data_IF_192382441435
#
_entry.id   IF_192382441435
#
_cell.length_a   1.000
_cell.length_b   1.000
_cell.length_c   1.000
_cell.angle_alpha   90.00
_cell.angle_beta   90.00
_cell.angle_gamma   90.00
#
_symmetry.space_group_name_H-M   'P 1'
#
loop_
_entity.id
_entity.type
_entity.pdbx_description
1 polymer ?
#
# COMPACT_ATOMS: atom_id res chain seq x y z
N UNK A 1 18.16 3.13 2.73
CA UNK A 1 16.86 3.16 2.52
C UNK A 1 16.10 4.34 2.92
N UNK A 2 15.21 5.14 1.99
CA UNK A 2 14.45 6.66 1.74
C UNK A 2 13.52 6.40 0.36
N UNK A 3 13.00 7.33 0.54
CA UNK A 3 12.07 7.28 -0.42
C UNK A 3 12.10 9.05 -0.75
N UNK A 4 12.33 9.61 -1.91
CA UNK A 4 12.39 10.84 -2.30
C UNK A 4 11.57 11.10 -3.55
N UNK A 5 10.65 12.21 -3.54
CA UNK A 5 9.72 12.82 -4.61
C UNK A 5 10.01 14.21 -5.16
N UNK A 6 10.61 14.37 -6.09
CA UNK A 6 10.78 15.57 -6.74
C UNK A 6 10.16 15.95 -7.58
N UNK A 7 9.21 16.98 -7.49
CA UNK A 7 8.17 17.40 -8.47
C UNK A 7 7.47 16.60 -8.86
N UNK A 8 6.91 15.85 -8.06
CA UNK A 8 6.34 14.21 -9.25
C UNK A 8 4.71 15.00 -9.16
N UNK A 9 4.33 14.89 -10.48
CA UNK A 9 3.14 14.94 -10.69
C UNK A 9 2.82 13.69 -11.86
N UNK A 10 1.09 12.59 -10.89
CA UNK A 10 0.30 11.38 -12.16
C UNK A 10 -0.79 12.01 -12.57
N UNK A 11 -0.58 11.68 -13.66
CA UNK A 11 -2.39 11.98 -14.16
C UNK A 11 -2.87 10.85 -14.66
N UNK A 12 -3.90 10.76 -15.17
CA UNK A 12 -4.70 9.68 -15.93
C UNK A 12 -5.61 10.53 -16.92
N UNK A 13 -5.86 9.90 -17.83
CA UNK A 13 -6.47 9.95 -19.11
C UNK A 13 -7.80 9.24 -18.80
N UNK A 14 -8.97 9.84 -18.16
CA UNK A 14 -10.25 9.52 -18.11
C UNK A 14 -10.73 9.25 -19.61
N UNK A 15 -10.57 7.83 -19.63
CA UNK A 15 -11.25 7.32 -21.02
C UNK A 15 -12.81 7.07 -20.93
N UNK A 16 -13.18 8.16 -21.23
CA UNK A 16 -14.90 7.80 -21.81
C UNK A 16 -14.78 6.41 -22.96
N UNK A 17 -15.61 5.74 -22.22
CA UNK A 17 -15.63 4.23 -23.00
C UNK A 17 -16.29 4.23 -24.22
N UNK A 18 -15.36 5.14 -25.50
CA UNK A 18 -16.14 5.42 -26.65
C UNK A 18 -16.07 4.01 -27.33
N UNK A 19 -17.02 3.61 -28.18
CA UNK A 19 -17.11 2.94 -29.02
C UNK A 19 -16.22 2.97 -30.64
N UNK A 20 -15.62 1.99 -31.16
CA UNK A 20 -15.15 2.61 -32.35
C UNK A 20 -15.86 3.68 -33.07
N UNK A 21 -17.37 3.46 -33.20
CA UNK A 21 -18.31 4.26 -33.86
C UNK A 21 -18.05 5.31 -33.38
N UNK A 22 -18.05 5.67 -32.71
CA UNK A 22 -18.27 7.15 -31.64
C UNK A 22 -16.74 8.28 -31.62
N UNK A 23 -15.43 7.11 -31.97
CA UNK A 23 -14.31 7.87 -32.39
C UNK A 23 -14.35 8.31 -33.70
N UNK A 24 -15.11 7.78 -34.89
CA UNK A 24 -15.07 8.39 -36.01
C UNK A 24 -15.52 10.05 -36.18
N UNK A 25 -16.73 9.91 -35.67
CA UNK A 25 -17.36 11.78 -35.49
C UNK A 25 -17.03 12.50 -34.57
N UNK A 26 -16.23 11.21 -33.60
CA UNK A 26 -15.99 13.01 -32.52
C UNK A 26 -14.54 13.30 -33.46
N UNK A 27 -13.35 12.84 -34.43
CA UNK A 27 -12.39 13.29 -34.78
C UNK A 27 -12.57 14.46 -35.75
N UNK A 28 -13.77 14.24 -36.48
CA UNK A 28 -14.23 15.49 -37.57
C UNK A 28 -14.97 16.53 -36.89
N UNK A 29 -15.62 16.50 -35.78
CA UNK A 29 -16.14 17.01 -34.68
C UNK A 29 -15.30 18.36 -34.06
N UNK A 30 -13.78 18.23 -33.70
CA UNK A 30 -12.92 18.76 -33.30
C UNK A 30 -13.45 18.73 -31.10
N UNK A 31 -13.84 17.38 -30.80
CA UNK A 31 -14.19 16.88 -29.43
C UNK A 31 -12.76 17.35 -29.18
N UNK A 32 -13.03 17.81 -27.42
CA UNK A 32 -11.51 18.57 -27.18
C UNK A 32 -11.13 16.66 -26.61
N UNK A 33 -9.89 16.67 -26.47
CA UNK A 33 -9.06 15.55 -25.73
C UNK A 33 -9.47 15.42 -24.51
N UNK A 34 -9.76 13.81 -24.27
CA UNK A 34 -9.96 13.47 -23.32
C UNK A 34 -9.55 13.96 -21.85
N UNK A 35 -10.55 14.25 -20.46
CA UNK A 35 -10.04 15.43 -19.68
C UNK A 35 -8.98 14.14 -19.02
N UNK A 36 -8.10 14.88 -18.37
CA UNK A 36 -7.24 14.48 -17.66
C UNK A 36 -6.69 14.77 -16.24
N UNK A 37 -7.16 13.53 -15.60
CA UNK A 37 -7.76 14.08 -13.70
C UNK A 37 -6.12 13.58 -13.58
N UNK A 38 -5.65 14.73 -12.68
CA UNK A 38 -4.68 15.05 -11.68
C UNK A 38 -4.67 14.54 -10.30
N UNK A 39 -4.25 12.97 -10.59
CA UNK A 39 -4.33 12.27 -9.23
C UNK A 39 -3.39 12.53 -8.37
N UNK A 40 -1.94 12.91 -8.36
CA UNK A 40 -0.80 13.38 -7.68
C UNK A 40 -0.38 14.88 -8.57
N UNK A 41 0.05 16.30 -7.88
CA UNK A 41 0.87 17.51 -8.62
C UNK A 41 1.26 18.09 -7.89
N UNK A 42 2.74 18.12 -8.66
CA UNK A 42 4.08 18.59 -7.54
C UNK A 42 4.07 18.06 -6.29
N UNK A 43 3.94 16.88 -5.91
CA UNK A 43 5.01 16.73 -4.84
C UNK A 43 6.19 16.00 -4.95
N UNK A 44 6.69 17.04 -3.49
CA UNK A 44 7.72 16.79 -2.87
C UNK A 44 7.90 16.62 -1.18
N UNK A 45 8.56 15.51 -1.38
CA UNK A 45 9.10 14.97 0.46
C UNK A 45 10.41 14.02 -0.14
N UNK A 46 10.90 13.98 1.50
CA UNK A 46 11.74 13.04 1.73
C UNK A 46 11.57 12.49 2.94
N UNK A 47 11.07 10.81 2.81
CA UNK A 47 11.45 9.95 3.88
C UNK A 47 12.74 9.20 4.08
N UNK A 48 12.90 9.31 5.25
CA UNK A 48 14.04 8.52 5.70
C UNK A 48 13.65 7.30 6.51
N UNK A 49 14.99 6.24 6.67
CA UNK A 49 14.82 5.31 7.95
C UNK A 49 14.51 5.92 9.09
N UNK A 50 13.62 4.97 9.57
CA UNK A 50 12.56 5.63 10.87
C UNK A 50 11.31 6.64 10.59
N UNK A 51 11.47 6.44 9.64
CA UNK A 51 9.69 7.60 9.41
C UNK A 51 8.64 6.95 9.65
N UNK A 52 7.87 6.61 9.91
CA UNK A 52 6.75 6.60 10.08
C UNK A 52 5.80 7.89 9.67
N UNK A 53 4.83 7.67 8.30
CA UNK A 53 4.22 8.80 7.52
C UNK A 53 2.78 8.59 7.69
N UNK A 54 1.73 9.21 8.19
CA UNK A 54 0.56 8.76 7.65
C UNK A 54 0.00 9.64 7.02
N UNK A 55 -0.40 9.16 5.72
CA UNK A 55 -1.19 9.80 4.77
C UNK A 55 -2.32 10.15 4.92
N UNK A 56 -2.86 11.43 5.13
CA UNK A 56 -4.06 12.13 5.34
C UNK A 56 -4.42 12.93 3.77
N UNK A 57 -5.83 12.68 3.91
CA UNK A 57 -6.64 13.01 2.60
C UNK A 57 -7.94 12.52 2.47
N UNK A 58 -9.34 13.71 1.77
CA UNK A 58 -10.63 13.19 1.65
C UNK A 58 -10.11 11.98 0.81
N UNK A 59 -11.35 11.16 0.13
CA UNK A 59 -11.40 10.39 -0.47
C UNK A 59 -11.48 10.24 -2.19
N UNK A 60 -10.20 10.07 -2.67
CA UNK A 60 -10.14 10.49 -4.32
C UNK A 60 -8.98 11.41 -4.01
N UNK A 61 -8.56 12.01 -2.93
CA UNK A 61 -7.65 12.76 -3.02
C UNK A 61 -5.88 12.49 -3.31
N UNK A 62 -5.78 11.33 -3.69
CA UNK A 62 -5.05 10.54 -4.33
C UNK A 62 -3.55 9.94 -3.69
N UNK A 63 -4.23 9.48 -2.52
CA UNK A 63 -3.33 8.84 -1.33
C UNK A 63 -3.00 7.07 -2.22
N UNK A 64 -4.08 6.54 -3.08
CA UNK A 64 -3.94 5.66 -2.99
C UNK A 64 -2.92 4.79 -4.89
N UNK A 65 -2.85 6.24 -5.42
CA UNK A 65 -1.71 6.69 -6.10
C UNK A 65 -0.59 6.83 -5.55
N UNK A 66 -0.32 7.94 -4.59
CA UNK A 66 0.54 8.08 -3.77
C UNK A 66 1.51 6.92 -3.67
N UNK A 67 0.86 6.19 -2.77
CA UNK A 67 1.36 4.43 -2.35
C UNK A 67 1.52 3.73 -3.79
N UNK A 68 0.81 3.52 -4.94
CA UNK A 68 1.11 3.20 -5.98
C UNK A 68 2.10 3.19 -6.58
N UNK A 69 2.70 4.76 -6.97
CA UNK A 69 4.01 5.49 -7.16
C UNK A 69 5.11 5.34 -6.67
N UNK A 70 5.00 5.09 -5.18
CA UNK A 70 6.12 4.33 -4.41
C UNK A 70 6.33 3.17 -4.53
N UNK A 71 5.23 2.24 -4.48
CA UNK A 71 5.13 0.56 -4.98
C UNK A 71 5.60 0.37 -6.44
N UNK A 72 5.92 1.42 -6.86
CA UNK A 72 6.52 0.94 -8.72
C UNK A 72 5.34 0.65 -9.67
N UNK A 73 4.30 0.28 -8.83
CA UNK A 73 3.28 -0.10 -9.96
C UNK A 73 2.48 1.08 -10.89
N UNK A 74 2.55 2.35 -10.87
CA UNK A 74 2.78 2.90 -11.86
C UNK A 74 3.42 4.35 -11.56
N UNK A 75 4.00 4.58 -12.83
CA UNK A 75 5.22 5.61 -13.03
C UNK A 75 4.31 7.29 -12.66
N UNK A 76 5.29 8.31 -12.39
CA UNK A 76 4.56 9.28 -12.48
C UNK A 76 4.86 10.01 -13.51
N UNK A 77 4.13 10.73 -14.10
CA UNK A 77 4.20 11.44 -15.64
C UNK A 77 5.22 12.75 -15.31
N UNK A 78 5.40 13.15 -14.59
CA UNK A 78 6.27 14.71 -14.62
C UNK A 78 7.35 13.97 -13.24
N UNK A 79 8.37 14.26 -12.99
CA UNK A 79 9.13 14.83 -12.04
C UNK A 79 10.25 13.15 -11.93
N UNK A 80 10.56 12.60 -10.64
CA UNK A 80 11.43 12.01 -9.92
C UNK A 80 10.97 11.10 -8.91
N UNK A 81 11.22 9.78 -9.02
CA UNK A 81 10.63 9.19 -7.48
C UNK A 81 11.94 8.45 -7.38
N UNK A 82 12.64 8.41 -6.24
CA UNK A 82 13.68 7.42 -5.40
C UNK A 82 13.31 6.56 -4.65
N UNK A 83 13.14 5.38 -4.39
CA UNK A 83 13.32 4.08 -3.83
C UNK A 83 14.42 3.57 -3.63
N UNK A 84 14.89 3.98 -2.13
CA UNK A 84 15.95 2.92 -1.94
C UNK A 84 15.59 1.57 -0.68
N UNK A 85 15.55 0.70 -0.61
CA UNK A 85 14.99 -0.39 -0.24
C UNK A 85 14.49 -1.62 -0.38
N UNK A 86 14.17 -2.62 0.34
CA UNK A 86 12.86 -3.96 -0.55
C UNK A 86 11.49 -3.22 0.12
N UNK A 87 10.50 -3.08 -0.59
CA UNK A 87 9.54 -2.96 -0.10
C UNK A 87 8.41 -4.08 -0.40
N UNK A 88 7.18 -4.25 1.09
CA UNK A 88 6.01 -4.72 1.26
C UNK A 88 5.12 -3.87 1.05
N UNK A 89 4.11 -4.05 0.21
CA UNK A 89 3.39 -3.72 -0.74
C UNK A 89 2.29 -4.28 0.37
N UNK A 90 1.30 -4.00 1.86
CA UNK A 90 0.12 -4.25 2.19
C UNK A 90 -0.68 -3.49 1.95
N UNK A 91 -1.40 -3.33 0.12
CA UNK A 91 -1.96 -2.36 -0.11
C UNK A 91 -3.03 -3.08 -0.51
N UNK A 92 -2.52 -4.44 -1.05
CA UNK A 92 -3.35 -5.95 -2.00
C UNK A 92 -2.99 -7.04 -1.04
N UNK A 93 -3.79 -7.17 0.18
CA UNK A 93 -3.43 -8.42 1.04
C UNK A 93 -4.08 -9.69 0.54
N UNK A 94 -2.99 -10.59 -0.06
CA UNK A 94 -3.02 -11.96 -0.97
C UNK A 94 -3.08 -11.44 -2.42
N UNK A 95 -2.55 -10.48 -2.91
CA UNK A 95 -2.09 -9.94 -4.25
C UNK A 95 -1.36 -11.52 -4.74
N UNK A 96 -1.96 -12.00 -6.09
CA UNK A 96 -0.68 -12.77 -6.22
C UNK A 96 -0.95 -14.64 -5.72
N UNK A 97 -2.18 -14.25 -4.69
CA UNK A 97 -2.96 -15.95 -4.13
C UNK A 97 -3.44 -16.72 -5.28
N UNK A 98 -3.01 -17.81 -6.04
CA UNK A 98 -3.15 -18.46 -6.74
C UNK A 98 -4.66 -19.66 -6.26
N UNK A 99 -6.06 -18.89 -6.45
CA UNK A 99 -7.33 -19.61 -5.31
C UNK A 99 -7.33 -21.41 -6.17
N UNK A 100 -6.94 -21.87 -6.57
CA UNK A 100 -6.59 -23.71 -6.70
C UNK A 100 -5.50 -23.85 -5.80
N UNK A 101 -4.84 -23.33 -5.67
CA UNK A 101 -3.33 -23.41 -4.41
C UNK A 101 -3.82 -23.27 -3.17
N UNK A 102 -3.02 -24.25 -2.29
CA UNK A 102 -3.31 -24.51 -0.95
C UNK A 102 -2.82 -23.30 -0.23
N UNK A 103 -2.86 -22.97 1.22
CA UNK A 103 -2.48 -21.93 1.83
C UNK A 103 -0.51 -22.05 1.92
N UNK A 104 -0.05 -23.61 1.83
CA UNK A 104 0.89 -23.53 1.92
C UNK A 104 1.58 -23.59 0.52
N UNK A 105 1.27 -23.75 -0.30
CA UNK A 105 1.57 -23.34 -1.88
C UNK A 105 1.74 -22.12 -2.30
N UNK A 106 0.73 -20.82 -1.76
CA UNK A 106 0.72 -19.97 -1.65
C UNK A 106 1.65 -19.17 -1.06
N UNK A 107 2.16 -19.97 0.46
CA UNK A 107 3.35 -18.90 0.68
C UNK A 107 4.55 -19.24 -0.04
N UNK A 108 4.53 -19.95 -0.56
CA UNK A 108 6.15 -20.28 -1.34
C UNK A 108 5.89 -19.22 -2.76
N UNK A 109 4.55 -19.14 -3.28
CA UNK A 109 4.26 -18.62 -4.32
C UNK A 109 4.87 -17.06 -4.25
N UNK A 110 3.90 -16.97 -3.03
CA UNK A 110 4.20 -15.06 -2.37
C UNK A 110 5.26 -15.18 -2.01
N UNK A 111 6.16 -15.91 -1.15
CA UNK A 111 7.58 -15.77 -1.43
C UNK A 111 8.38 -15.28 -2.13
N UNK A 112 8.30 -16.28 -3.43
CA UNK A 112 9.06 -16.20 -4.48
C UNK A 112 9.16 -14.59 -5.09
N UNK A 113 7.58 -14.24 -5.06
CA UNK A 113 7.63 -13.19 -5.91
C UNK A 113 8.04 -11.87 -4.90
N UNK A 114 8.01 -12.55 -3.92
CA UNK A 114 9.03 -11.26 -3.08
C UNK A 114 10.66 -11.20 -3.02
N UNK A 115 10.81 -12.41 -3.81
CA UNK A 115 12.06 -12.64 -4.35
C UNK A 115 12.93 -13.57 -3.16
N UNK A 116 12.14 -14.53 -2.71
CA UNK A 116 12.85 -14.91 -1.65
C UNK A 116 13.10 -16.48 -2.06
N UNK A 117 14.43 -16.99 -1.79
CA UNK A 117 14.53 -18.94 -2.43
C UNK A 117 14.03 -19.38 -1.28
N UNK A 118 13.16 -20.47 -2.04
CA UNK A 118 12.53 -21.68 -1.71
C UNK A 118 13.48 -22.09 0.00
N UNK A 119 14.66 -21.73 0.55
CA UNK A 119 15.59 -22.36 1.67
C UNK A 119 15.00 -20.89 2.75
N UNK A 120 14.80 -19.73 2.15
CA UNK A 120 14.36 -18.14 3.17
C UNK A 120 12.83 -18.75 3.22
N UNK A 121 12.42 -19.12 2.62
CA UNK A 121 10.92 -19.48 2.87
C UNK A 121 10.44 -20.50 3.89
N UNK A 122 11.44 -21.17 3.52
CA UNK A 122 11.37 -22.56 4.73
C UNK A 122 11.67 -22.33 6.21
N UNK A 123 12.75 -21.37 6.15
CA UNK A 123 13.03 -20.53 7.22
C UNK A 123 11.93 -19.66 8.13
N UNK A 124 11.11 -19.26 7.56
CA UNK A 124 10.11 -18.03 7.99
C UNK A 124 8.19 -18.86 7.76
N UNK A 125 8.40 -20.49 7.34
CA UNK A 125 7.27 -20.99 6.86
C UNK A 125 6.46 -21.00 7.89
N UNK A 126 7.34 -21.56 9.19
CA UNK A 126 6.33 -21.62 10.40
C UNK A 126 5.61 -20.98 11.26
N UNK A 127 6.49 -19.70 11.21
CA UNK A 127 6.11 -18.54 11.53
C UNK A 127 5.45 -18.08 11.26
N UNK A 128 5.22 -18.06 9.60
CA UNK A 128 4.21 -17.52 9.17
C UNK A 128 2.71 -18.00 9.19
N UNK A 129 2.96 -19.91 9.26
CA UNK A 129 1.50 -20.35 9.46
C UNK A 129 1.24 -19.93 10.82
N UNK A 130 2.12 -20.25 12.04
CA UNK A 130 1.44 -19.69 13.24
C UNK A 130 0.62 -18.25 14.03
N UNK A 131 1.45 -17.23 12.66
CA UNK A 131 1.07 -16.05 12.92
C UNK A 131 -0.71 -16.01 12.78
N UNK A 132 -0.57 -16.54 11.24
CA UNK A 132 -1.82 -17.01 10.30
C UNK A 132 -2.91 -17.12 11.24
N UNK A 133 -2.32 -18.11 12.20
CA UNK A 133 -3.01 -19.31 13.15
C UNK A 133 -4.48 -20.20 12.30
N UNK A 134 -3.49 -20.35 11.26
CA UNK A 134 -4.10 -21.65 9.59
C UNK A 134 -3.48 -22.91 9.91
N UNK A 135 -2.85 -23.27 10.95
CA UNK A 135 -2.08 -24.89 10.83
C UNK A 135 -2.88 -26.08 10.47
N UNK A 136 -4.34 -26.00 10.82
CA UNK A 136 -5.81 -27.44 10.04
C UNK A 136 -5.73 -26.75 8.80
N UNK A 137 -5.48 -25.55 8.36
CA UNK A 137 -5.93 -25.15 7.38
C UNK A 137 -5.31 -24.65 5.99
N UNK A 138 -4.12 -24.84 6.52
CA UNK A 138 -2.85 -24.95 5.49
C UNK A 138 -2.60 -25.46 4.45
N UNK A 139 -2.85 -26.53 4.59
CA UNK A 139 -2.96 -27.99 3.12
C UNK A 139 -4.51 -27.66 2.10
N UNK A 140 -4.99 -26.70 2.41
CA UNK A 140 -6.78 -26.54 2.18
C UNK A 140 -6.11 -25.39 0.97
N UNK A 141 -6.72 -25.70 -0.63
CA UNK A 141 -7.10 -24.64 -0.89
C UNK A 141 -7.42 -23.63 -0.80
N UNK A 142 -6.96 -22.11 -1.16
CA UNK A 142 -7.38 -20.91 -0.80
C UNK A 142 -8.82 -20.58 -0.82
N UNK A 143 -9.43 -20.74 -1.83
CA UNK A 143 -10.75 -20.25 -2.70
C UNK A 143 -11.68 -21.53 -1.29
N UNK A 144 -11.30 -22.49 -0.87
CA UNK A 144 -12.48 -22.64 0.22
C UNK A 144 -11.94 -21.54 1.88
N UNK A 145 -11.16 -20.98 1.45
CA UNK A 145 -10.97 -19.89 2.77
C UNK A 145 -11.82 -18.91 3.05
N UNK A 146 -12.08 -18.63 3.89
CA UNK A 146 -13.09 -17.41 4.36
C UNK A 146 -12.35 -15.90 4.10
N UNK A 147 -13.04 -15.03 3.79
CA UNK A 147 -12.41 -13.72 3.87
C UNK A 147 -11.61 -13.39 4.84
N UNK A 148 -11.53 -13.68 6.35
CA UNK A 148 -10.42 -13.45 7.42
C UNK A 148 -9.33 -14.19 7.25
N UNK A 149 -9.65 -15.26 6.74
CA UNK A 149 -8.35 -16.78 6.86
C UNK A 149 -7.42 -16.04 5.23
N UNK A 150 -8.27 -15.87 4.43
CA UNK A 150 -7.69 -15.39 3.04
C UNK A 150 -6.49 -14.31 3.62
N UNK A 151 -7.12 -13.35 4.08
CA UNK A 151 -6.22 -11.62 4.34
C UNK A 151 -5.77 -12.08 5.77
N UNK A 152 -5.68 -13.57 6.81
CA UNK A 152 -4.54 -13.46 7.26
C UNK A 152 -3.51 -13.92 7.12
N UNK A 153 -3.45 -14.66 5.96
CA UNK A 153 -2.13 -15.18 5.51
C UNK A 153 -1.87 -14.24 4.68
N UNK A 154 -2.17 -13.48 4.12
CA UNK A 154 -1.95 -12.87 2.72
C UNK A 154 -1.06 -11.63 3.86
N UNK A 155 -1.75 -11.09 5.34
CA UNK A 155 -0.76 -10.73 5.86
C UNK A 155 0.36 -10.95 6.57
N UNK A 156 0.04 -12.26 7.36
CA UNK A 156 1.12 -13.40 7.79
C UNK A 156 2.58 -13.54 6.84
N UNK A 157 2.35 -13.66 5.54
CA UNK A 157 3.51 -13.95 4.59
C UNK A 157 4.31 -12.45 4.28
N UNK A 158 3.61 -11.64 4.27
CA UNK A 158 3.73 -9.84 3.92
C UNK A 158 4.88 -9.35 4.85
N UNK A 159 4.27 -9.93 6.24
CA UNK A 159 5.16 -9.25 7.43
C UNK A 159 6.37 -10.33 7.85
N UNK A 160 6.61 -11.47 7.16
CA UNK A 160 7.73 -12.26 7.33
C UNK A 160 8.21 -12.23 6.19
N UNK A 161 8.55 -11.46 5.08
CA UNK A 161 8.75 -10.92 3.78
C UNK A 161 10.30 -10.27 4.54
N UNK A 162 11.75 -10.36 4.01
CA UNK A 162 12.36 -9.50 4.67
C UNK A 162 12.14 -7.88 4.02
N UNK A 163 11.97 -7.07 4.57
CA UNK A 163 11.62 -5.41 3.77
C UNK A 163 12.11 -4.49 4.63
N UNK A 164 12.33 -3.43 3.93
CA UNK A 164 12.66 -1.81 4.57
C UNK A 164 11.85 -0.70 4.32
N UNK A 165 10.65 -1.19 3.51
CA UNK A 165 9.34 -0.08 3.31
C UNK A 165 8.37 -0.88 3.99
N UNK A 166 7.06 -0.29 4.16
CA UNK A 166 6.12 -1.27 4.60
C UNK A 166 5.46 0.03 4.12
N UNK A 167 4.19 -0.77 3.35
CA UNK A 167 2.98 0.31 2.35
C UNK A 167 1.84 -0.45 2.96
N UNK A 168 0.92 0.77 3.47
CA UNK A 168 -0.58 0.23 4.10
C UNK A 168 -1.18 0.72 3.91
N UNK A 169 -2.91 0.21 3.79
CA UNK A 169 -3.88 1.04 3.56
C UNK A 169 -5.08 0.52 4.18
N UNK A 170 -5.38 1.11 5.32
CA UNK A 170 -6.52 0.48 6.02
C UNK A 170 -6.52 -0.90 6.42
N UNK A 171 -5.43 -1.52 6.71
CA UNK A 171 -5.79 -2.93 6.49
C UNK A 171 -5.20 -3.26 8.30
N UNK A 172 -5.28 -2.68 9.23
CA UNK A 172 -5.02 -3.02 10.83
C UNK A 172 -6.49 -3.35 10.81
N UNK A 173 -7.99 -3.73 9.91
CA UNK A 173 -8.74 -4.14 10.57
C UNK A 173 -8.88 -5.42 10.38
N UNK A 174 -8.19 -6.25 9.54
CA UNK A 174 -8.04 -7.83 9.37
C UNK A 174 -8.32 -8.95 10.23
N UNK A 175 -9.39 -9.39 9.85
CA UNK A 175 -9.49 -10.91 10.75
C UNK A 175 -10.03 -10.08 12.47
N UNK A 176 -10.13 -11.32 13.09
CA UNK A 176 -10.64 -10.49 14.53
C UNK A 176 -9.57 -9.92 15.55
N UNK A 177 -10.59 -9.66 16.81
CA UNK A 177 -10.04 -8.62 17.55
C UNK A 177 -8.61 -9.08 17.83
N UNK A 178 -8.61 -10.45 18.13
CA UNK A 178 -7.52 -11.17 18.65
C UNK A 178 -5.62 -10.97 17.73
N UNK A 179 -6.41 -11.48 16.38
CA UNK A 179 -5.11 -10.89 15.55
C UNK A 179 -5.17 -9.26 15.06
N UNK A 180 -6.15 -8.32 15.27
CA UNK A 180 -5.23 -7.08 15.01
C UNK A 180 -4.42 -6.54 15.95
N UNK A 181 -4.76 -7.39 17.07
CA UNK A 181 -4.15 -6.94 18.36
C UNK A 181 -2.81 -7.78 17.78
N UNK A 182 -2.19 -8.94 17.01
CA UNK A 182 -1.43 -9.74 16.63
C UNK A 182 -0.51 -8.44 15.65
N UNK A 183 -1.43 -7.97 14.82
CA UNK A 183 -0.72 -7.22 13.29
C UNK A 183 -0.08 -5.51 13.77
N UNK A 184 -0.68 -5.44 15.57
CA UNK A 184 -0.23 -3.92 15.79
C UNK A 184 0.93 -4.04 16.49
N UNK A 185 0.98 -5.41 17.27
CA UNK A 185 2.09 -5.24 18.43
C UNK A 185 3.42 -5.50 16.75
N UNK A 186 3.39 -6.59 15.72
CA UNK A 186 4.37 -6.57 14.86
C UNK A 186 4.34 -5.19 14.00
N UNK A 187 3.27 -4.49 13.54
CA UNK A 187 3.98 -3.00 13.14
C UNK A 187 4.78 -2.50 14.03
N UNK A 188 4.28 -2.45 15.44
CA UNK A 188 4.96 -0.95 16.41
C UNK A 188 6.64 -1.99 16.68
N UNK A 189 6.69 -3.20 16.21
CA UNK A 189 8.21 -4.11 16.36
C UNK A 189 8.62 -2.89 15.18
N UNK A 190 8.57 -2.93 13.92
CA UNK A 190 9.07 -2.84 12.60
C UNK A 190 9.40 -0.73 12.69
N UNK A 191 8.76 -0.25 13.66
CA UNK A 191 8.62 0.62 14.09
C UNK A 191 10.27 0.95 14.63
N UNK A 192 10.20 -0.04 15.71
CA UNK A 192 11.59 0.34 16.89
C UNK A 192 12.53 -0.31 15.64
N UNK A 193 12.71 -1.19 14.93
CA UNK A 193 13.29 -1.85 14.22
C UNK A 193 14.00 -0.44 13.40
N UNK A 194 13.48 0.86 13.18
CA UNK A 194 13.49 1.75 12.25
C UNK A 194 13.03 1.57 10.54
N UNK A 195 12.20 0.57 10.23
CA UNK A 195 11.49 0.55 8.91
C UNK A 195 11.30 1.79 8.54
N UNK A 196 11.04 2.01 7.44
CA UNK A 196 10.16 2.91 7.19
C UNK A 196 8.44 2.65 6.18
N UNK A 197 7.54 3.16 7.36
CA UNK A 197 5.95 2.75 7.19
C UNK A 197 5.42 4.11 6.95
N UNK A 198 4.82 3.40 5.82
CA UNK A 198 3.44 4.33 5.38
C UNK A 198 2.11 4.40 5.03
N UNK A 199 1.55 4.84 5.92
CA UNK A 199 0.16 4.18 6.95
C UNK A 199 -1.19 5.26 5.91
N UNK A 200 -1.97 4.70 5.05
CA UNK A 200 -3.07 5.48 5.36
C UNK A 200 -4.15 5.08 6.24
N UNK A 201 -4.72 6.07 6.66
CA UNK A 201 -5.95 5.31 7.57
C UNK A 201 -6.87 6.53 7.64
N UNK A 202 -7.84 6.30 7.67
CA UNK A 202 -9.31 7.54 7.88
C UNK A 202 -9.55 7.57 9.42
N UNK A 203 -8.61 6.44 10.66
CA UNK A 203 -8.31 6.52 12.33
C UNK A 203 -7.41 7.76 12.29
N UNK A 204 -7.82 9.17 12.74
CA UNK A 204 -7.09 9.94 12.64
C UNK A 204 -5.75 9.33 14.18
N UNK A 205 -6.66 8.93 15.26
CA UNK A 205 -6.23 8.68 16.69
C UNK A 205 -5.54 7.55 16.52
N UNK A 206 -5.60 6.88 16.14
CA UNK A 206 -4.40 5.79 15.11
C UNK A 206 -3.30 5.75 14.43
N UNK A 207 -3.30 7.50 13.47
CA UNK A 207 -2.46 7.76 13.09
C UNK A 207 -1.57 8.73 13.82
N UNK A 208 -1.87 9.30 15.03
CA UNK A 208 -1.43 10.50 15.85
C UNK A 208 -0.86 9.45 17.04
N UNK A 209 -1.05 8.14 16.96
CA UNK A 209 -0.45 7.31 17.95
C UNK A 209 0.80 6.78 17.19
N UNK A 210 0.64 5.95 15.91
CA UNK A 210 2.08 5.42 15.23
C UNK A 210 2.64 5.91 14.43
N UNK A 211 2.28 7.34 13.51
CA UNK A 211 3.49 8.08 13.12
C UNK A 211 3.50 9.52 13.55
N UNK A 212 5.14 9.41 13.26
CA UNK A 212 5.86 10.75 13.38
C UNK A 212 5.81 11.42 12.76
N UNK A 213 5.61 11.10 11.17
CA UNK A 213 5.50 12.42 10.02
C UNK A 213 3.39 12.09 9.80
N UNK A 214 3.56 13.13 9.27
CA UNK A 214 1.83 13.35 8.44
C UNK A 214 2.77 14.22 6.82
N UNK A 215 1.99 13.29 5.99
CA UNK A 215 1.38 13.84 4.28
C UNK A 215 -0.18 14.30 4.65
N UNK A 216 -0.21 15.40 4.18
CA UNK A 216 -1.72 15.77 3.91
C UNK A 216 -1.78 16.05 2.42
N UNK A 217 -2.44 15.41 1.53
CA UNK A 217 -3.12 15.64 0.17
C UNK A 217 -4.71 16.23 0.11
N UNK A 218 -4.66 17.16 -0.79
CA UNK A 218 -5.88 17.18 -0.99
C UNK A 218 -6.38 17.39 -2.80
N UNK A 219 -6.97 16.99 -3.25
CA UNK A 219 -7.32 17.00 -4.92
C UNK A 219 -5.56 17.10 -5.54
N UNK A 220 -5.09 16.35 -5.37
CA UNK A 220 -3.54 15.87 -5.74
C UNK A 220 -2.67 16.88 -5.38
N UNK A 221 -2.81 18.42 -4.54
CA UNK A 221 -1.50 18.39 -4.36
C UNK A 221 -1.73 18.42 -2.72
N UNK A 222 -0.26 18.57 -2.62
CA UNK A 222 0.53 18.20 -1.14
C UNK A 222 0.30 19.11 -0.58
N UNK A 223 -0.32 19.44 0.70
CA UNK A 223 -1.07 20.42 1.54
C UNK A 223 -0.04 20.72 2.41
N UNK A 224 0.53 20.08 3.01
CA UNK A 224 1.64 19.41 4.36
C UNK A 224 2.35 18.37 4.06
N UNK A 225 3.63 18.53 4.56
CA UNK A 225 4.43 17.50 5.14
C UNK A 225 5.02 17.72 6.01
N UNK A 226 5.04 17.15 7.09
CA UNK A 226 6.13 17.34 8.54
C UNK A 226 5.63 16.62 9.77
N UNK A 227 5.45 17.08 10.58
CA UNK A 227 4.82 16.53 11.73
C UNK A 227 3.59 16.11 12.11
N UNK A 228 3.09 15.06 12.70
CA UNK A 228 1.65 14.38 12.67
C UNK A 228 0.69 14.85 12.91
N UNK A 229 1.21 15.93 14.07
CA UNK A 229 -0.16 16.28 14.68
C UNK A 229 -0.87 17.77 13.95
N UNK A 230 0.67 18.33 13.58
CA UNK A 230 0.21 19.29 12.46
C UNK A 230 -1.00 19.14 11.63
N UNK A 231 -0.08 17.81 10.28
CA UNK A 231 -0.92 17.12 9.22
C UNK A 231 -2.23 17.05 9.93
N UNK A 232 -2.63 16.49 11.52
CA UNK A 232 -4.15 15.98 11.18
C UNK A 232 -4.63 17.45 11.85
N UNK A 233 -4.06 18.44 12.32
CA UNK A 233 -4.86 19.77 12.34
C UNK A 233 -5.23 20.49 11.19
N UNK A 234 -4.20 20.50 10.74
CA UNK A 234 -4.80 20.92 8.93
C UNK A 234 -5.69 19.97 8.13
N UNK A 235 -5.33 18.55 8.34
CA UNK A 235 -6.69 18.12 7.84
C UNK A 235 -8.09 18.23 8.55
N UNK A 236 -8.18 18.19 9.74
CA UNK A 236 -9.66 18.71 10.12
C UNK A 236 -9.87 20.03 10.09
N UNK A 237 -8.89 21.20 9.46
CA UNK A 237 -9.76 22.21 9.04
C UNK A 237 -9.78 22.59 7.65
N UNK A 238 -9.51 21.20 6.89
CA UNK A 238 -10.00 21.75 5.06
C UNK A 238 -11.34 21.31 5.24
#
# INVERSE_FOLDING_TARGET
MKIIFENVTKHFFKQEDRTLKELIPSLLKGLKPGEFINALKDINLNIQKGDTVGVLGRNGAGKSTFLKVIAGVTKPTKGKVIVEGKIAPLIELGAGFHPQLTGRENIYLNGSIFGLSKKEIDEVFDDIVAFADLKKFIDTPVKHYSSGMYMRLGFSVAVHVPFDILLTDEILAVGDTEFQEKCIKKMISFKKEGKIIIFVSHALETVAAFCNKGLLIDKGNQIFYGDVKEAINRYKNL
#
